data_IF_242027753008
#
_entry.id   IF_242027753008
#
_cell.length_a   1.000
_cell.length_b   1.000
_cell.length_c   1.000
_cell.angle_alpha   90.00
_cell.angle_beta   90.00
_cell.angle_gamma   90.00
#
_symmetry.space_group_name_H-M   'P 1'
#
loop_
_entity.id
_entity.type
_entity.pdbx_description
1 polymer ?
#
# COMPACT_ATOMS: atom_id res chain seq x y z
N UNK A 1 -1.74 -6.73 -3.02
CA UNK A 1 -2.67 -6.17 -4.20
C UNK A 1 -3.35 -4.86 -3.49
N UNK A 2 -3.56 -3.95 -4.21
CA UNK A 2 -4.42 -2.41 -3.92
C UNK A 2 -5.66 -2.94 -4.38
N UNK A 3 -6.92 -2.74 -3.34
CA UNK A 3 -8.02 -2.81 -3.65
C UNK A 3 -8.66 -1.44 -3.43
N UNK A 4 -9.33 -0.46 -4.19
CA UNK A 4 -10.18 0.61 -3.82
C UNK A 4 -11.70 0.32 -3.03
N UNK A 5 -11.99 1.22 -2.60
CA UNK A 5 -13.07 1.31 -1.64
C UNK A 5 -14.01 0.87 -2.46
N UNK A 6 -14.08 1.30 -3.26
CA UNK A 6 -15.22 0.64 -5.17
C UNK A 6 -14.69 -0.85 -5.13
N UNK A 7 -14.37 -1.51 -4.43
CA UNK A 7 -13.62 -3.50 -4.67
C UNK A 7 -12.65 -3.63 -5.99
N UNK A 8 -12.70 -2.15 -6.97
CA UNK A 8 -11.71 -2.37 -8.13
C UNK A 8 -10.35 -2.53 -7.48
N UNK A 9 -9.40 -3.23 -8.11
CA UNK A 9 -7.84 -3.53 -7.84
C UNK A 9 -6.93 -2.12 -8.62
N UNK A 10 -6.81 -1.39 -8.33
CA UNK A 10 -5.60 -0.57 -8.77
C UNK A 10 -4.19 -1.42 -8.76
N UNK A 11 -3.65 -1.51 -9.81
CA UNK A 11 -2.53 -2.24 -10.40
C UNK A 11 -1.97 -3.18 -10.45
N UNK A 12 -2.91 -4.27 -10.58
CA UNK A 12 -2.47 -5.45 -10.45
C UNK A 12 -1.33 -5.82 -11.06
N UNK A 13 -0.53 -6.27 -11.68
CA UNK A 13 1.26 -6.42 -11.93
C UNK A 13 1.91 -5.47 -11.99
N UNK A 14 1.53 -3.79 -11.99
CA UNK A 14 2.16 -2.87 -12.00
C UNK A 14 2.88 -2.24 -10.64
N UNK A 15 2.41 -2.87 -9.65
CA UNK A 15 2.82 -2.16 -8.54
C UNK A 15 2.19 -2.84 -7.34
N UNK A 16 3.68 -3.56 -6.54
CA UNK A 16 3.38 -3.75 -5.01
C UNK A 16 2.36 -2.82 -3.84
N UNK A 17 1.75 -2.59 -3.55
CA UNK A 17 1.52 -1.47 -2.16
C UNK A 17 1.10 -2.62 -1.09
N UNK A 18 1.77 -1.80 0.11
CA UNK A 18 2.17 -3.09 1.30
C UNK A 18 1.51 -1.56 2.20
N UNK A 19 0.73 -2.32 3.71
CA UNK A 19 0.63 -0.88 4.79
C UNK A 19 1.50 -1.22 5.39
N UNK A 20 1.87 0.08 5.71
CA UNK A 20 3.01 0.69 6.83
C UNK A 20 2.49 0.44 8.64
N UNK A 21 3.22 -0.13 9.69
CA UNK A 21 2.56 -0.11 11.06
C UNK A 21 2.25 1.46 11.11
N UNK A 22 2.61 2.21 10.91
CA UNK A 22 2.46 3.63 11.05
C UNK A 22 1.33 4.25 10.59
N UNK A 23 0.52 4.76 11.40
CA UNK A 23 -0.41 5.40 10.75
C UNK A 23 -0.10 6.97 10.57
N UNK A 24 -1.34 7.47 10.04
CA UNK A 24 -0.65 9.11 9.13
C UNK A 24 -1.98 9.95 9.67
N UNK A 25 -2.64 9.37 10.36
CA UNK A 25 -3.82 10.35 10.95
C UNK A 25 -5.38 9.22 11.32
N UNK A 26 -6.42 10.29 11.75
CA UNK A 26 -7.62 9.59 11.76
C UNK A 26 -7.86 8.22 10.53
N UNK A 27 -7.90 9.07 9.45
CA UNK A 27 -8.56 8.34 8.13
C UNK A 27 -7.61 8.01 7.19
N UNK A 28 -6.36 8.04 7.50
CA UNK A 28 -5.30 7.85 6.64
C UNK A 28 -4.38 7.51 7.55
N UNK A 29 -3.05 6.35 6.51
CA UNK A 29 -2.39 5.35 6.70
C UNK A 29 -1.25 5.23 6.15
N UNK A 30 0.22 5.17 6.33
CA UNK A 30 1.30 5.27 5.50
C UNK A 30 1.26 3.84 4.73
N UNK A 31 1.27 3.67 3.72
CA UNK A 31 1.75 2.72 2.62
C UNK A 31 3.06 2.98 1.66
N UNK A 32 3.52 1.55 1.88
CA UNK A 32 4.96 1.35 0.86
C UNK A 32 4.24 0.79 -0.60
N UNK A 33 4.88 1.68 -1.57
CA UNK A 33 4.80 0.43 -2.55
C UNK A 33 5.79 0.63 -3.71
N UNK A 34 5.81 -0.67 -4.30
CA UNK A 34 7.05 -1.23 -4.75
C UNK A 34 6.78 -1.00 -6.19
N UNK A 35 7.60 -0.56 -7.30
CA UNK A 35 7.21 -0.66 -8.95
C UNK A 35 7.90 -2.27 -9.28
N UNK A 36 7.09 -2.66 -9.94
CA UNK A 36 7.67 -3.91 -10.74
C UNK A 36 9.15 -3.60 -11.25
N UNK A 37 9.47 -2.57 -12.00
CA UNK A 37 10.73 -2.63 -12.59
C UNK A 37 11.77 -1.23 -12.24
N UNK A 38 11.20 -1.07 -10.93
CA UNK A 38 11.95 -0.38 -10.14
C UNK A 38 12.49 -0.92 -8.43
N UNK A 39 13.77 -0.68 -8.10
CA UNK A 39 14.13 -0.80 -6.67
C UNK A 39 13.62 0.19 -6.24
N UNK A 40 12.71 1.09 -6.00
CA UNK A 40 12.39 2.32 -5.38
C UNK A 40 11.19 1.98 -4.43
N UNK A 41 11.70 2.03 -3.50
CA UNK A 41 9.86 1.83 -2.36
C UNK A 41 9.96 3.64 -2.13
N UNK A 42 8.37 3.19 -3.00
CA UNK A 42 7.95 4.86 -2.21
C UNK A 42 7.10 4.46 -1.08
N UNK A 43 7.42 6.26 -0.10
CA UNK A 43 6.17 5.85 0.96
C UNK A 43 5.01 7.22 0.30
N UNK A 44 4.13 6.68 0.65
CA UNK A 44 2.86 7.84 0.66
C UNK A 44 2.13 7.78 1.56
N UNK A 45 0.86 8.57 1.67
CA UNK A 45 -0.42 8.18 2.62
C UNK A 45 -1.62 7.79 2.24
N UNK A 46 -2.32 6.90 2.10
CA UNK A 46 -3.76 6.70 1.47
C UNK A 46 -5.06 5.95 2.86
N UNK A 47 -6.13 6.43 2.26
CA UNK A 47 -7.20 6.28 3.42
C UNK A 47 -6.91 4.57 3.65
N UNK A 48 -7.60 4.22 4.94
CA UNK A 48 -7.44 3.39 5.82
C UNK A 48 -8.30 2.15 5.39
N UNK A 49 -9.49 2.97 4.79
CA UNK A 49 -9.96 2.13 3.92
C UNK A 49 -10.08 1.34 2.65
N UNK A 50 -8.99 1.74 1.94
CA UNK A 50 -8.29 1.01 0.51
C UNK A 50 -7.62 -0.31 1.47
N UNK A 51 -7.97 -1.52 0.56
CA UNK A 51 -7.22 -2.52 0.95
C UNK A 51 -5.83 -2.71 0.45
N UNK A 52 -4.94 -2.32 1.28
CA UNK A 52 -3.97 -3.17 0.87
C UNK A 52 -2.80 -4.58 1.18
N UNK A 53 -2.36 -5.10 0.92
CA UNK A 53 -1.37 -6.28 1.49
C UNK A 53 -0.52 -5.58 2.76
N UNK A 54 -0.47 -6.86 4.05
CA UNK A 54 0.44 -6.84 4.98
C UNK A 54 1.60 -7.60 4.48
N UNK A 55 2.60 -6.95 4.81
CA UNK A 55 3.62 -8.60 4.54
C UNK A 55 4.47 -8.08 6.09
N UNK A 56 4.91 -9.34 6.53
CA UNK A 56 5.30 -9.41 7.84
C UNK A 56 6.69 -9.29 7.54
N UNK A 57 7.78 -8.47 8.48
CA UNK A 57 9.20 -8.27 8.02
C UNK A 57 9.66 -8.84 9.28
N UNK A 58 10.62 -10.05 8.95
CA UNK A 58 11.29 -10.53 10.16
C UNK A 58 12.09 -9.99 10.71
N UNK A 59 12.59 -9.45 11.25
CA UNK A 59 14.09 -8.71 12.39
C UNK A 59 14.88 -10.24 12.18
#
# INVERSE_FOLDING_TARGET
GYRYTSGYFGTLGNYGYFWSASESGASFAWRRGLYYNSSLVYRNYSNKQNGFSCRCVRD
#
